data_IF_263379751028
#
_entry.id   IF_263379751028
#
_cell.length_a   1.000
_cell.length_b   1.000
_cell.length_c   1.000
_cell.angle_alpha   90.00
_cell.angle_beta   90.00
_cell.angle_gamma   90.00
#
_symmetry.space_group_name_H-M   'P 1'
#
loop_
_entity.id
_entity.type
_entity.pdbx_description
1 polymer ?
#
# COMPACT_ATOMS: atom_id res chain seq x y z
N UNK A 1 -4.19 16.38 31.42
CA UNK A 1 -3.94 14.42 30.79
C UNK A 1 -2.94 15.08 30.52
N UNK A 2 -1.60 14.05 30.91
CA UNK A 2 -0.32 14.00 29.95
C UNK A 2 -0.40 12.31 29.43
N UNK A 3 -0.47 12.04 27.79
CA UNK A 3 -0.09 11.20 27.47
C UNK A 3 1.03 10.58 26.90
N UNK A 4 1.08 9.17 27.54
CA UNK A 4 2.28 8.64 27.55
C UNK A 4 2.43 8.05 25.80
N UNK A 5 3.04 8.53 25.28
CA UNK A 5 3.40 7.85 23.77
C UNK A 5 5.04 6.87 23.70
N UNK A 6 4.70 6.05 22.40
CA UNK A 6 5.50 5.36 22.04
C UNK A 6 6.97 6.28 21.35
N UNK A 7 8.12 6.14 21.74
CA UNK A 7 9.41 7.09 21.33
C UNK A 7 9.48 6.66 19.96
N UNK A 8 8.70 5.35 18.71
CA UNK A 8 8.59 5.20 17.51
C UNK A 8 7.67 4.25 16.86
N UNK A 9 7.54 4.28 16.21
CA UNK A 9 6.07 3.30 15.64
C UNK A 9 6.73 3.35 14.26
N UNK A 10 6.43 2.29 13.74
CA UNK A 10 6.93 1.39 12.26
C UNK A 10 5.41 1.56 11.86
N UNK A 11 5.22 1.97 10.44
CA UNK A 11 4.28 2.77 9.58
C UNK A 11 4.06 1.80 8.36
N UNK A 12 3.38 0.54 8.06
CA UNK A 12 3.20 -0.51 7.23
C UNK A 12 2.28 0.35 5.60
N UNK A 13 2.51 0.43 4.74
CA UNK A 13 1.60 0.83 3.84
C UNK A 13 1.03 -0.21 3.08
N UNK A 14 -0.33 -0.22 2.75
CA UNK A 14 -0.94 -1.01 2.31
C UNK A 14 -1.90 -0.43 0.47
N UNK A 15 -1.35 0.37 0.54
CA UNK A 15 -2.24 1.03 -0.43
C UNK A 15 -2.25 0.68 -1.59
N UNK A 16 -1.08 0.26 -2.29
CA UNK A 16 -0.85 -0.29 -3.20
C UNK A 16 -1.37 -1.71 -3.62
N UNK A 17 -1.59 -2.53 -2.41
CA UNK A 17 -2.37 -3.88 -2.68
C UNK A 17 -3.30 -4.30 -1.82
N UNK A 18 -4.21 -4.00 -0.50
CA UNK A 18 -5.34 -3.76 -0.35
C UNK A 18 -5.99 -2.73 -0.48
N UNK A 19 -6.11 -1.50 -0.91
CA UNK A 19 -6.24 -0.63 -1.26
C UNK A 19 -7.06 -0.63 -2.69
N UNK A 20 -5.79 -0.71 -3.54
CA UNK A 20 -6.18 -0.59 -4.84
C UNK A 20 -7.21 -2.09 -5.55
N UNK A 21 -7.12 -3.30 -4.19
CA UNK A 21 -7.98 -4.24 -5.00
C UNK A 21 -9.33 -3.94 -4.51
N UNK A 22 -9.78 -2.99 -3.64
CA UNK A 22 -10.93 -2.23 -3.53
C UNK A 22 -11.80 -1.54 -4.08
N UNK A 23 -10.10 -0.87 -5.41
CA UNK A 23 -11.20 0.12 -6.48
C UNK A 23 -12.23 -0.43 -7.47
N UNK A 24 -13.32 -0.20 -7.57
CA UNK A 24 -14.19 -0.36 -8.89
C UNK A 24 -13.20 -0.77 -10.04
N UNK A 25 -12.85 0.67 -10.27
CA UNK A 25 -11.70 0.84 -11.19
C UNK A 25 -10.41 0.35 -12.07
N UNK A 26 -10.00 -0.72 -13.14
CA UNK A 26 -8.73 -1.20 -12.88
C UNK A 26 -8.11 0.10 -12.77
N UNK A 27 -6.71 -0.08 -12.37
CA UNK A 27 -5.46 0.69 -12.16
C UNK A 27 -3.97 -0.11 -12.85
N UNK A 28 -4.14 0.69 -13.47
CA UNK A 28 -2.97 0.33 -14.97
C UNK A 28 -1.32 0.47 -14.08
N UNK A 29 -0.80 -1.10 -14.48
CA UNK A 29 0.88 -1.24 -13.74
C UNK A 29 1.13 -0.01 -13.82
N UNK A 30 1.14 1.34 -14.80
CA UNK A 30 2.34 1.78 -15.00
C UNK A 30 2.09 2.61 -13.50
N UNK A 31 0.70 3.04 -13.33
CA UNK A 31 0.05 4.08 -11.95
C UNK A 31 0.15 3.66 -10.60
N UNK A 32 0.31 1.61 -10.81
CA UNK A 32 0.69 1.12 -9.84
C UNK A 32 2.36 1.31 -9.01
N UNK A 33 3.05 1.31 -10.47
CA UNK A 33 4.37 1.59 -9.99
C UNK A 33 4.80 2.85 -9.95
N UNK A 34 4.00 4.25 -10.53
CA UNK A 34 4.57 5.10 -10.07
C UNK A 34 3.71 5.14 -8.31
N UNK A 35 2.90 5.11 -8.14
CA UNK A 35 2.51 4.81 -6.54
C UNK A 35 3.62 4.17 -5.07
N UNK A 36 4.06 3.27 -5.54
CA UNK A 36 5.33 2.59 -5.24
C UNK A 36 5.97 3.03 -4.89
N UNK A 37 6.78 3.94 -6.22
CA UNK A 37 7.59 4.86 -5.87
C UNK A 37 7.94 6.18 -5.30
N UNK A 38 6.67 6.57 -5.68
CA UNK A 38 6.09 8.04 -4.03
C UNK A 38 6.13 7.42 -2.64
N UNK A 39 5.61 6.04 -2.56
CA UNK A 39 5.63 5.61 -1.20
C UNK A 39 7.41 5.34 -0.89
N UNK A 40 8.17 4.75 -1.65
CA UNK A 40 9.39 4.77 -1.12
C UNK A 40 9.80 6.47 -1.23
N UNK A 41 9.97 7.00 -1.75
CA UNK A 41 10.61 8.80 -1.86
C UNK A 41 9.92 9.11 -0.77
N UNK A 42 8.25 9.13 -0.37
CA UNK A 42 8.14 9.52 0.64
C UNK A 42 8.61 8.85 2.29
N UNK A 43 9.39 8.04 2.36
CA UNK A 43 10.28 7.48 3.30
C UNK A 43 9.70 6.03 3.64
N UNK A 44 8.70 5.46 3.17
CA UNK A 44 8.07 4.29 3.94
C UNK A 44 8.67 3.41 4.00
N UNK A 45 8.96 2.34 4.74
CA UNK A 45 10.06 1.16 5.05
C UNK A 45 9.31 -0.45 4.86
N UNK A 46 8.03 -0.05 5.38
CA UNK A 46 7.07 -1.38 4.98
C UNK A 46 6.18 -0.71 3.90
N UNK A 47 6.06 -1.81 2.70
CA UNK A 47 5.42 -1.29 1.62
C UNK A 47 4.62 -2.91 1.46
N UNK A 48 3.55 -2.89 1.33
CA UNK A 48 2.53 -4.45 0.64
C UNK A 48 2.60 -3.65 -0.98
N UNK A 49 3.52 -4.12 -1.60
CA UNK A 49 3.21 -4.57 -3.34
C UNK A 49 2.03 -4.63 -4.16
N UNK A 50 1.73 -5.97 -3.63
CA UNK A 50 0.83 -7.13 -4.74
C UNK A 50 0.43 -8.09 -3.72
N UNK A 51 -0.72 -8.73 -4.37
CA UNK A 51 -1.18 -10.20 -3.19
C UNK A 51 -0.67 -10.92 -4.52
N UNK A 52 -0.46 -12.39 -4.31
CA UNK A 52 -0.68 -13.50 -5.15
C UNK A 52 -1.94 -14.99 -5.27
N UNK A 53 -2.83 -14.01 -4.93
CA UNK A 53 -4.20 -14.91 -5.14
C UNK A 53 -4.48 -14.91 -6.48
N UNK A 54 -5.57 -15.98 -6.69
CA UNK A 54 -6.66 -16.39 -7.95
C UNK A 54 -6.73 -14.97 -8.57
N UNK A 55 -6.20 -14.47 -9.58
CA UNK A 55 -6.90 -13.56 -10.39
C UNK A 55 -8.29 -13.29 -10.77
N UNK A 56 -8.60 -14.32 -10.80
CA UNK A 56 -10.47 -14.64 -11.07
C UNK A 56 -11.25 -14.15 -10.39
N UNK A 57 -10.89 -14.27 -8.81
CA UNK A 57 -11.02 -13.78 -7.65
C UNK A 57 -10.71 -12.10 -7.66
N UNK A 58 -9.78 -11.86 -7.61
CA UNK A 58 -9.06 -10.43 -7.68
C UNK A 58 -8.40 -10.19 -8.68
N UNK A 59 -9.12 -9.48 -9.47
CA UNK A 59 -8.44 -9.20 -11.01
C UNK A 59 -7.64 -7.81 -11.02
N UNK A 60 -7.21 -7.23 -9.78
CA UNK A 60 -6.66 -6.33 -9.46
C UNK A 60 -5.46 -6.19 -8.62
#
# INVERSE_FOLDING_TARGET
MSFNYPKKVRIGDITVRDGFQHEEQFIPTEAKLWVLEQLILAGFKNIESTNFGNPKGMPQ
#
